data_IF_270160578630
#
_entry.id   IF_270160578630
#
_cell.length_a   1.000
_cell.length_b   1.000
_cell.length_c   1.000
_cell.angle_alpha   90.00
_cell.angle_beta   90.00
_cell.angle_gamma   90.00
#
_symmetry.space_group_name_H-M   'P 1'
#
loop_
_entity.id
_entity.type
_entity.pdbx_description
1 polymer ?
#
# COMPACT_ATOMS: atom_id res chain seq x y z
N UNK A 1 19.73 2.62 15.36
CA UNK A 1 19.55 3.50 13.73
C UNK A 1 19.15 2.54 12.84
N UNK A 2 20.50 1.75 12.53
CA UNK A 2 20.98 0.60 11.49
C UNK A 2 19.52 -0.17 10.77
N UNK A 3 18.23 -0.50 11.66
CA UNK A 3 17.43 -1.13 11.12
C UNK A 3 16.57 -0.45 10.37
N UNK A 4 16.42 0.89 10.82
CA UNK A 4 15.31 1.96 10.30
C UNK A 4 15.81 2.11 8.85
N UNK A 5 17.34 2.31 8.35
CA UNK A 5 17.90 2.66 6.96
C UNK A 5 17.65 1.37 6.52
N UNK A 6 17.88 0.29 7.00
CA UNK A 6 17.65 -1.10 5.74
C UNK A 6 16.36 -1.91 5.44
N UNK A 7 15.07 -1.26 6.40
CA UNK A 7 14.02 -1.13 6.24
C UNK A 7 13.70 -0.31 5.25
N UNK A 8 14.13 0.83 5.32
CA UNK A 8 13.38 2.02 4.12
C UNK A 8 13.83 1.31 3.05
N UNK A 9 15.52 1.10 2.96
CA UNK A 9 16.25 0.58 1.45
C UNK A 9 15.33 -0.69 1.26
N UNK A 10 14.72 -1.37 2.06
CA UNK A 10 13.81 -2.40 1.72
C UNK A 10 12.58 -2.40 0.57
N UNK A 11 11.82 -1.25 1.67
CA UNK A 11 10.41 -1.02 1.08
C UNK A 11 10.61 -0.02 -0.25
N UNK A 12 11.59 0.46 -0.28
CA UNK A 12 12.00 1.64 -1.04
C UNK A 12 12.16 0.41 -2.91
N UNK A 13 12.83 -0.40 -2.43
CA UNK A 13 13.07 -1.60 -3.49
C UNK A 13 12.20 -2.35 -3.95
N UNK A 14 11.23 -2.95 -2.69
CA UNK A 14 10.15 -3.54 -2.70
C UNK A 14 8.88 -3.20 -3.93
N UNK A 15 9.05 -1.52 -3.38
CA UNK A 15 7.98 -0.69 -4.23
C UNK A 15 8.50 -0.67 -5.76
N UNK A 16 9.41 -0.19 -5.74
CA UNK A 16 10.35 -0.50 -7.51
C UNK A 16 9.95 -1.33 -8.64
N UNK A 17 9.84 -2.95 -7.56
CA UNK A 17 9.53 -4.44 -7.74
C UNK A 17 8.37 -4.39 -8.37
N UNK A 18 7.68 -4.10 -7.27
CA UNK A 18 6.31 -4.90 -7.35
C UNK A 18 5.08 -3.65 -8.37
N UNK A 19 5.95 -2.63 -8.61
CA UNK A 19 5.77 -1.58 -9.64
C UNK A 19 5.88 -2.15 -10.89
N UNK A 20 7.17 -2.79 -11.32
CA UNK A 20 7.33 -3.33 -12.38
C UNK A 20 6.50 -4.94 -12.91
N UNK A 21 6.29 -5.84 -11.54
CA UNK A 21 5.60 -6.32 -11.77
C UNK A 21 4.00 -6.38 -12.07
N UNK A 22 3.26 -5.41 -11.13
CA UNK A 22 2.26 -4.63 -11.32
C UNK A 22 2.13 -4.50 -13.02
N UNK A 23 2.96 -3.84 -13.74
CA UNK A 23 2.73 -3.42 -15.06
C UNK A 23 2.71 -5.02 -15.86
N UNK A 24 3.80 -5.92 -15.40
CA UNK A 24 3.60 -7.36 -16.34
C UNK A 24 2.43 -8.29 -15.77
N UNK A 25 2.03 -8.10 -15.19
CA UNK A 25 0.54 -8.76 -14.35
C UNK A 25 -0.30 -7.66 -13.83
N UNK A 26 -0.99 -7.10 -14.52
CA UNK A 26 -2.16 -6.43 -14.13
C UNK A 26 -3.32 -6.44 -13.19
N UNK A 27 -3.49 -7.55 -13.41
CA UNK A 27 -5.00 -8.41 -12.97
C UNK A 27 -4.63 -9.51 -11.28
N UNK A 28 -3.53 -9.04 -10.86
CA UNK A 28 -3.04 -9.86 -9.44
C UNK A 28 -2.96 -8.99 -8.82
N UNK A 29 -4.26 -9.00 -7.69
CA UNK A 29 -4.69 -8.32 -6.38
C UNK A 29 -3.77 -8.36 -5.40
N UNK A 30 -3.21 -9.51 -5.23
CA UNK A 30 -2.15 -9.55 -4.25
C UNK A 30 -0.46 -8.78 -4.49
N UNK A 31 -0.11 -8.30 -5.71
CA UNK A 31 0.65 -7.43 -5.92
C UNK A 31 0.26 -6.33 -6.14
N UNK A 32 -0.72 -5.60 -5.92
CA UNK A 32 -1.21 -4.13 -5.65
C UNK A 32 -1.35 -4.25 -4.32
N UNK A 33 -1.83 -5.60 -3.50
CA UNK A 33 -1.56 -5.28 -2.18
C UNK A 33 -0.47 -4.58 -1.70
N UNK A 34 0.69 -5.92 -1.80
CA UNK A 34 1.96 -6.27 -1.39
C UNK A 34 2.54 -4.63 -1.75
N UNK A 35 2.11 -4.21 -3.03
CA UNK A 35 2.79 -2.31 -3.15
C UNK A 35 1.99 -1.24 -2.33
N UNK A 36 0.38 -1.64 -2.08
CA UNK A 36 0.01 -0.84 -1.32
C UNK A 36 1.16 -0.71 -0.04
N UNK A 37 1.41 -1.68 0.85
CA UNK A 37 1.80 -2.17 1.85
C UNK A 37 3.46 -1.25 1.76
N UNK A 38 4.35 -1.59 0.80
CA UNK A 38 5.30 -1.28 0.76
C UNK A 38 5.17 0.28 0.37
N UNK A 39 4.35 0.85 -0.20
CA UNK A 39 4.27 2.52 -0.32
C UNK A 39 3.58 3.10 1.17
N UNK A 40 2.72 2.53 2.29
CA UNK A 40 2.08 2.62 3.45
C UNK A 40 3.86 2.78 4.15
N UNK A 41 4.80 1.63 3.83
CA UNK A 41 5.98 1.53 4.97
C UNK A 41 7.19 3.13 4.25
N UNK A 42 6.95 3.28 3.36
CA UNK A 42 7.54 4.70 2.89
C UNK A 42 6.91 5.83 3.24
N UNK A 43 5.36 5.86 3.97
CA UNK A 43 4.38 6.92 4.31
C UNK A 43 4.37 7.68 2.54
N UNK A 44 4.26 7.24 1.86
CA UNK A 44 3.25 7.21 0.33
C UNK A 44 2.24 6.71 0.61
N UNK A 45 0.93 7.67 1.57
CA UNK A 45 -0.27 7.61 2.01
C UNK A 45 -1.04 7.12 0.68
N UNK A 46 -0.62 8.53 -0.57
CA UNK A 46 -1.34 8.06 -1.55
C UNK A 46 -1.55 7.60 -2.45
N UNK A 47 -0.27 6.93 -2.85
CA UNK A 47 0.45 5.60 -3.45
C UNK A 47 -0.20 4.68 -2.95
N UNK A 48 -0.08 4.33 -1.89
CA UNK A 48 -0.67 3.15 -0.98
C UNK A 48 -2.14 2.73 -0.87
N UNK A 49 -3.22 4.16 -1.03
CA UNK A 49 -4.56 4.01 -1.04
C UNK A 49 -4.87 3.90 -2.68
N UNK A 50 -4.37 4.08 -3.51
CA UNK A 50 -4.80 3.57 -4.94
C UNK A 50 -4.41 2.47 -5.33
N UNK A 51 -3.58 1.81 -4.60
CA UNK A 51 -2.92 0.26 -4.68
C UNK A 51 -3.63 -0.64 -3.82
N UNK A 52 -4.39 -0.36 -2.53
CA UNK A 52 -5.30 -1.09 -2.37
C UNK A 52 -6.65 -1.37 -2.66
N UNK A 53 -6.88 0.00 -3.26
CA UNK A 53 -8.25 0.22 -3.71
C UNK A 53 -8.66 -0.85 -4.82
N UNK A 54 -7.05 -0.54 -5.98
CA UNK A 54 -7.18 -1.58 -6.75
C UNK A 54 -6.81 -3.07 -6.33
N UNK A 55 -6.16 -3.75 -5.38
CA UNK A 55 -6.34 -4.97 -4.94
C UNK A 55 -7.84 -5.53 -4.29
N UNK A 56 -8.96 -4.26 -3.82
CA UNK A 56 -9.86 -4.77 -3.35
C UNK A 56 -11.13 -4.62 -4.74
N UNK A 57 -10.97 -3.87 -5.76
CA UNK A 57 -11.50 -4.04 -7.06
C UNK A 57 -11.19 -5.17 -7.57
N UNK A 58 -9.81 -5.89 -7.81
CA UNK A 58 -9.26 -7.30 -8.42
C UNK A 58 -10.12 -8.44 -7.50
N UNK A 59 -10.04 -8.30 -6.04
CA UNK A 59 -10.85 -9.21 -5.80
C UNK A 59 -11.64 -8.87 -4.60
N UNK A 60 -13.11 -8.42 -5.13
CA UNK A 60 -13.89 -7.65 -3.99
C UNK A 60 -14.31 -8.64 -3.28
N UNK A 61 -13.91 -10.13 -3.80
CA UNK A 61 -14.61 -11.00 -2.47
C UNK A 61 -13.81 -11.47 -1.12
N UNK A 62 -12.45 -10.95 -1.27
CA UNK A 62 -11.39 -11.29 -0.30
C UNK A 62 -11.51 -10.23 0.54
N UNK A 63 -12.26 -10.70 1.84
CA UNK A 63 -12.65 -10.10 2.81
C UNK A 63 -11.13 -9.43 3.75
N UNK A 64 -10.25 -9.85 3.50
CA UNK A 64 -8.73 -9.57 3.75
C UNK A 64 -8.42 -8.38 3.47
N UNK A 65 -8.45 -8.35 1.86
CA UNK A 65 -8.05 -7.19 1.47
C UNK A 65 -8.82 -5.97 1.21
N UNK A 66 -10.04 -6.20 1.73
CA UNK A 66 -11.51 -5.18 1.91
C UNK A 66 -11.05 -4.59 3.64
N UNK A 67 -10.79 -5.46 4.21
CA UNK A 67 -10.46 -5.28 5.55
C UNK A 67 -9.09 -4.40 5.87
N UNK A 68 -8.19 -4.54 5.01
CA UNK A 68 -7.04 -3.74 5.51
C UNK A 68 -7.55 -2.17 4.91
N UNK A 69 -7.81 -2.29 3.35
CA UNK A 69 -8.47 -1.10 2.49
C UNK A 69 -8.95 -0.18 3.73
N UNK A 70 -9.64 -0.78 4.40
CA UNK A 70 -10.66 0.49 5.31
C UNK A 70 -10.04 0.71 6.56
N UNK A 71 -9.23 -0.31 6.90
CA UNK A 71 -8.04 0.38 8.05
C UNK A 71 -7.08 1.53 8.06
N UNK A 72 -6.78 1.13 6.66
CA UNK A 72 -5.62 1.67 6.13
C UNK A 72 -6.48 3.17 5.73
N UNK A 73 -7.64 3.57 5.09
CA UNK A 73 -8.13 4.65 5.05
C UNK A 73 -8.51 5.55 6.02
N UNK A 74 -9.18 4.69 7.40
CA UNK A 74 -9.67 4.91 8.93
C UNK A 74 -8.54 5.72 9.61
N UNK A 75 -7.19 5.14 9.18
CA UNK A 75 -5.87 5.54 9.60
C UNK A 75 -5.50 7.17 8.97
N UNK A 76 -5.15 6.71 7.64
CA UNK A 76 -4.79 8.12 6.63
C UNK A 76 -5.94 9.38 7.00
N UNK A 77 -7.41 9.14 7.05
CA UNK A 77 -7.95 10.47 6.77
C UNK A 77 -8.12 10.87 8.38
N UNK A 78 -7.90 10.11 9.50
CA UNK A 78 -7.49 10.88 10.87
C UNK A 78 -6.40 11.42 11.02
N UNK A 79 -5.22 11.01 10.46
CA UNK A 79 -3.71 11.51 10.40
C UNK A 79 -3.87 13.03 9.71
N UNK A 80 -4.39 12.39 8.19
CA UNK A 80 -5.32 14.20 7.49
C UNK A 80 -5.91 15.06 8.42
N UNK A 81 -6.66 14.88 9.27
CA UNK A 81 -7.70 15.43 10.02
C UNK A 81 -6.67 16.21 11.15
N UNK A 82 -5.83 15.47 11.87
CA UNK A 82 -4.95 15.57 12.82
C UNK A 82 -3.84 17.14 12.49
N UNK A 83 -3.63 17.08 10.93
CA UNK A 83 -2.31 17.97 10.84
C UNK A 83 -3.29 19.55 9.96
N UNK A 84 -4.71 19.07 9.66
CA UNK A 84 -5.73 20.47 9.76
C UNK A 84 -6.25 21.33 11.01
N UNK A 85 -5.19 20.90 12.00
CA UNK A 85 -6.04 22.17 12.87
C UNK A 85 -4.81 22.71 13.77
#
# INVERSE_FOLDING_TARGET
MANLYFEKQNYDRAALYLNRIAKINPDSANIYYSLAAAEEARYRFADAGRAYARAVELAPNNADYRRRYDEFSARVERNRTSEQR
#
